data_IF_732911598116
#
_entry.id   IF_732911598116
#
_cell.length_a   1.000
_cell.length_b   1.000
_cell.length_c   1.000
_cell.angle_alpha   90.00
_cell.angle_beta   90.00
_cell.angle_gamma   90.00
#
_symmetry.space_group_name_H-M   'P 1'
#
loop_
_entity.id
_entity.type
_entity.pdbx_description
1 polymer ?
#
# COMPACT_ATOMS: atom_id res chain seq x y z
N UNK A 1 -33.02 -4.24 27.01
CA UNK A 1 -33.70 -3.75 25.72
C UNK A 1 -32.55 -3.64 24.75
N UNK A 2 -32.12 -4.67 24.35
CA UNK A 2 -31.81 -4.99 22.82
C UNK A 2 -31.77 -3.95 21.77
N UNK A 3 -30.27 -4.11 21.15
CA UNK A 3 -30.10 -5.14 20.26
C UNK A 3 -28.50 -5.18 19.73
N UNK A 4 -27.92 -5.94 19.58
CA UNK A 4 -26.70 -6.35 18.97
C UNK A 4 -26.87 -5.66 17.71
N UNK A 5 -26.05 -5.13 16.97
CA UNK A 5 -25.46 -5.69 15.46
C UNK A 5 -24.01 -5.58 15.44
N UNK A 6 -23.43 -6.84 15.70
CA UNK A 6 -22.84 -7.63 14.94
C UNK A 6 -22.93 -7.76 13.62
N UNK A 7 -22.52 -6.96 12.69
CA UNK A 7 -22.22 -7.25 11.59
C UNK A 7 -21.25 -6.53 11.25
N UNK A 8 -19.84 -6.74 11.04
CA UNK A 8 -19.30 -6.91 9.82
C UNK A 8 -18.02 -8.09 10.04
N UNK A 9 -18.27 -9.24 10.10
CA UNK A 9 -17.14 -9.75 10.14
C UNK A 9 -16.73 -9.53 8.64
N UNK A 10 -15.28 -9.55 8.61
CA UNK A 10 -14.53 -9.77 7.19
C UNK A 10 -14.44 -8.75 5.68
N UNK A 11 -13.12 -7.67 5.97
CA UNK A 11 -12.26 -8.01 4.80
C UNK A 11 -11.11 -8.28 4.85
N UNK A 12 -10.81 -9.64 4.33
CA UNK A 12 -9.80 -9.94 4.39
C UNK A 12 -8.85 -8.96 3.36
N UNK A 13 -7.64 -8.57 3.27
CA UNK A 13 -7.25 -8.22 2.67
C UNK A 13 -6.35 -9.14 1.59
N UNK A 14 -7.72 -10.37 0.34
CA UNK A 14 -6.75 -10.39 -0.64
C UNK A 14 -6.16 -9.60 -1.62
N UNK A 15 -4.89 -9.65 -2.13
CA UNK A 15 -4.59 -8.73 -2.93
C UNK A 15 -3.38 -7.47 -2.78
N UNK A 16 -2.37 -7.53 -2.39
CA UNK A 16 -1.00 -7.08 -2.59
C UNK A 16 0.09 -7.33 -1.19
N UNK A 17 1.10 -8.04 -2.20
CA UNK A 17 2.06 -8.41 -2.89
C UNK A 17 2.58 -9.39 -3.33
N UNK A 18 2.60 -9.76 -4.47
CA UNK A 18 3.47 -10.63 -4.85
C UNK A 18 4.63 -9.93 -5.60
N UNK A 19 5.33 -9.81 -4.68
CA UNK A 19 6.64 -8.94 -5.56
C UNK A 19 7.52 -10.53 -6.43
N UNK A 20 7.38 -10.64 -7.27
CA UNK A 20 7.98 -12.11 -7.74
C UNK A 20 9.47 -11.86 -7.70
N UNK A 21 9.99 -12.75 -6.45
CA UNK A 21 11.34 -12.71 -6.15
C UNK A 21 12.00 -13.50 -7.38
N UNK A 22 13.11 -13.39 -7.86
CA UNK A 22 13.73 -13.76 -9.27
C UNK A 22 14.22 -15.25 -8.09
N UNK A 23 13.88 -16.29 -8.32
CA UNK A 23 14.90 -17.42 -7.70
C UNK A 23 16.31 -17.67 -8.35
N UNK A 24 16.88 -16.94 -7.15
CA UNK A 24 18.26 -17.60 -7.72
C UNK A 24 18.72 -18.96 -7.23
N UNK A 25 18.58 -19.77 -8.18
CA UNK A 25 18.84 -21.06 -7.55
C UNK A 25 20.01 -21.35 -7.04
N UNK A 26 20.24 -21.26 -6.00
CA UNK A 26 21.03 -22.33 -5.15
C UNK A 26 20.63 -23.19 -4.38
N UNK A 27 20.78 -24.30 -5.59
CA UNK A 27 20.78 -25.90 -4.58
C UNK A 27 21.31 -26.10 -3.12
N UNK A 28 20.67 -26.61 -2.56
CA UNK A 28 21.30 -27.24 -1.25
C UNK A 28 20.50 -28.09 -0.96
N UNK A 29 21.14 -29.33 -0.67
CA UNK A 29 20.56 -30.59 -0.38
C UNK A 29 19.68 -30.81 0.46
N UNK A 30 18.56 -31.61 0.58
CA UNK A 30 17.28 -31.52 1.66
C UNK A 30 17.41 -33.58 1.64
N UNK A 31 18.50 -33.89 1.73
CA UNK A 31 18.32 -35.21 1.83
C UNK A 31 19.15 -35.85 3.32
N UNK A 32 19.64 -35.35 3.92
CA UNK A 32 20.18 -35.58 5.36
C UNK A 32 19.11 -35.39 6.13
N UNK A 33 18.42 -34.94 6.56
CA UNK A 33 17.10 -34.78 7.35
C UNK A 33 15.56 -35.62 7.65
N UNK A 34 16.22 -37.17 7.66
CA UNK A 34 15.48 -38.27 8.53
C UNK A 34 16.07 -39.28 8.29
N UNK A 35 17.34 -40.05 9.41
CA UNK A 35 17.70 -41.50 9.54
C UNK A 35 17.43 -41.50 10.91
N UNK A 36 16.34 -42.34 11.00
CA UNK A 36 15.97 -42.93 12.81
C UNK A 36 17.49 -43.73 12.81
N UNK A 37 18.52 -43.45 14.38
CA UNK A 37 19.01 -44.19 14.55
C UNK A 37 18.89 -45.84 14.53
N UNK A 38 19.50 -46.34 14.07
CA UNK A 38 19.24 -48.03 14.49
C UNK A 38 19.36 -48.64 15.59
N UNK A 39 19.00 -50.00 15.91
CA UNK A 39 19.09 -50.41 17.40
C UNK A 39 20.47 -50.63 18.19
N UNK A 40 21.87 -50.87 17.58
CA UNK A 40 23.00 -50.95 17.79
C UNK A 40 23.38 -49.69 18.61
N UNK A 41 22.94 -48.23 17.86
CA UNK A 41 23.02 -47.05 18.44
C UNK A 41 22.76 -46.64 19.48
N UNK A 42 21.32 -46.77 19.59
CA UNK A 42 20.13 -46.77 20.83
C UNK A 42 21.28 -47.43 22.04
N UNK A 43 21.88 -48.76 22.08
CA UNK A 43 22.12 -49.21 23.55
C UNK A 43 23.44 -48.96 23.90
N UNK A 44 24.23 -48.15 22.41
CA UNK A 44 25.27 -47.53 23.12
C UNK A 44 25.13 -46.03 23.98
N UNK A 45 23.91 -45.36 23.57
CA UNK A 45 23.77 -44.34 24.36
C UNK A 45 23.08 -44.30 25.52
N UNK A 46 22.42 -45.46 25.61
CA UNK A 46 21.66 -46.08 27.02
C UNK A 46 23.18 -46.49 28.63
N UNK A 47 24.29 -46.90 27.57
CA UNK A 47 25.25 -47.41 28.27
C UNK A 47 26.09 -46.06 28.78
N UNK A 48 26.27 -44.89 27.96
CA UNK A 48 26.57 -43.58 28.02
C UNK A 48 25.78 -42.53 29.07
N UNK A 49 24.94 -42.95 29.37
CA UNK A 49 23.38 -42.18 30.09
C UNK A 49 23.95 -42.81 31.85
N UNK A 50 24.03 -44.67 31.52
CA UNK A 50 24.04 -45.02 32.89
C UNK A 50 25.52 -45.06 33.37
N UNK A 51 26.54 -43.98 32.46
CA UNK A 51 27.81 -43.83 32.98
C UNK A 51 27.57 -42.61 33.63
N UNK A 52 27.33 -42.08 33.17
CA UNK A 52 26.73 -40.48 33.86
C UNK A 52 26.13 -40.19 34.75
N UNK A 53 25.36 -40.70 35.16
CA UNK A 53 24.56 -40.82 35.63
C UNK A 53 25.00 -41.44 37.43
N UNK A 54 26.15 -42.42 37.35
CA UNK A 54 26.86 -43.03 38.38
C UNK A 54 27.80 -42.19 38.68
N UNK A 55 28.43 -41.73 38.10
CA UNK A 55 29.75 -40.44 38.50
C UNK A 55 29.03 -38.97 39.14
N UNK A 56 28.37 -38.99 40.21
CA UNK A 56 28.61 -37.86 41.39
C UNK A 56 27.61 -37.58 42.49
N UNK A 57 27.51 -38.68 43.06
CA UNK A 57 26.81 -38.11 44.39
C UNK A 57 27.15 -37.23 45.36
N UNK A 58 28.52 -36.43 45.14
CA UNK A 58 28.98 -36.10 46.37
C UNK A 58 29.65 -34.56 45.87
N UNK A 59 28.51 -33.68 45.34
CA UNK A 59 28.78 -32.63 45.59
C UNK A 59 28.16 -31.53 44.69
N UNK A 60 26.95 -30.84 45.46
CA UNK A 60 25.71 -30.26 44.93
C UNK A 60 25.81 -28.41 44.12
N UNK A 61 27.04 -28.26 43.77
CA UNK A 61 27.23 -27.41 42.60
C UNK A 61 26.37 -27.20 41.93
N UNK A 62 25.32 -26.21 41.65
CA UNK A 62 24.64 -25.60 40.82
C UNK A 62 24.97 -24.72 39.45
N UNK A 63 25.25 -26.13 38.75
CA UNK A 63 25.90 -25.61 37.28
C UNK A 63 24.06 -25.37 36.38
N UNK A 64 24.01 -24.20 35.59
CA UNK A 64 22.59 -24.17 34.82
C UNK A 64 23.44 -24.95 33.20
N UNK A 65 23.43 -25.90 32.83
CA UNK A 65 23.64 -26.50 31.81
C UNK A 65 23.17 -27.79 31.33
N UNK A 66 22.87 -28.15 30.10
CA UNK A 66 21.93 -29.54 29.64
C UNK A 66 21.33 -30.04 30.00
N UNK A 67 19.97 -29.92 31.25
CA UNK A 67 18.93 -30.97 31.81
C UNK A 67 17.88 -29.86 31.87
N UNK A 68 17.66 -28.90 31.25
CA UNK A 68 16.50 -27.93 31.55
C UNK A 68 14.89 -28.83 30.96
N UNK A 69 15.16 -29.57 29.74
CA UNK A 69 13.84 -30.36 29.61
C UNK A 69 13.46 -31.31 30.46
N UNK A 70 14.17 -32.08 30.56
CA UNK A 70 13.89 -33.39 31.74
C UNK A 70 13.35 -32.44 33.28
N UNK A 71 13.80 -31.62 33.71
CA UNK A 71 13.76 -31.35 35.16
C UNK A 71 12.22 -30.47 34.89
N UNK A 72 12.05 -29.43 33.77
CA UNK A 72 10.75 -29.44 33.26
C UNK A 72 9.46 -30.26 33.30
N UNK A 73 10.12 -31.74 32.70
CA UNK A 73 8.93 -32.48 32.47
C UNK A 73 8.14 -32.60 33.67
N UNK A 74 9.49 -33.11 34.87
CA UNK A 74 9.43 -33.53 36.28
C UNK A 74 8.74 -32.90 36.88
N UNK A 75 8.60 -31.28 36.88
CA UNK A 75 7.90 -30.53 37.81
C UNK A 75 6.49 -30.37 36.90
N UNK A 76 6.20 -30.75 35.93
CA UNK A 76 5.13 -30.33 35.14
C UNK A 76 3.90 -31.56 35.93
N UNK A 77 4.90 -33.05 35.79
CA UNK A 77 3.68 -34.02 36.26
C UNK A 77 3.90 -34.13 38.01
N UNK A 78 5.25 -33.62 38.35
CA UNK A 78 4.04 -33.03 40.00
C UNK A 78 3.71 -32.20 40.36
N UNK A 79 3.41 -31.53 39.82
CA UNK A 79 2.70 -30.04 39.82
C UNK A 79 3.17 -29.17 41.10
N UNK A 80 4.68 -29.35 41.33
CA UNK A 80 5.01 -28.89 42.10
C UNK A 80 5.76 -27.42 41.43
N UNK A 81 4.94 -26.53 41.83
CA UNK A 81 5.24 -24.75 40.98
C UNK A 81 6.48 -24.17 42.20
N UNK A 82 7.38 -23.83 41.51
CA UNK A 82 8.73 -22.45 41.85
C UNK A 82 8.08 -21.00 42.23
N UNK A 83 8.40 -20.19 43.40
CA UNK A 83 7.31 -19.06 43.07
C UNK A 83 7.90 -18.22 42.36
N UNK A 84 8.58 -18.40 41.36
CA UNK A 84 8.90 -17.45 39.73
C UNK A 84 8.07 -18.20 38.79
N UNK A 85 7.47 -19.18 39.07
CA UNK A 85 6.43 -19.86 38.27
C UNK A 85 5.48 -19.05 37.29
N UNK A 86 5.18 -19.00 36.39
CA UNK A 86 6.34 -19.12 34.96
C UNK A 86 7.56 -18.60 34.15
N UNK A 87 7.95 -17.56 35.05
CA UNK A 87 8.60 -16.24 34.47
C UNK A 87 10.37 -17.03 34.54
N UNK A 88 10.94 -18.09 34.55
CA UNK A 88 12.16 -18.94 34.95
C UNK A 88 12.85 -18.54 34.23
N UNK A 89 12.67 -18.22 32.74
CA UNK A 89 13.37 -18.16 31.10
C UNK A 89 13.70 -16.98 30.79
N UNK A 90 13.13 -15.99 30.90
CA UNK A 90 13.58 -14.48 30.62
C UNK A 90 13.79 -13.58 31.24
N UNK A 91 15.26 -12.79 30.77
CA UNK A 91 15.58 -11.48 31.39
C UNK A 91 15.07 -10.44 31.49
N UNK A 92 14.03 -10.28 30.56
CA UNK A 92 13.58 -9.09 30.30
C UNK A 92 12.31 -8.88 31.47
N UNK A 93 11.89 -7.77 32.11
CA UNK A 93 10.75 -7.43 32.59
C UNK A 93 9.51 -7.36 31.22
N UNK A 94 8.28 -7.85 32.20
CA UNK A 94 7.12 -8.32 30.91
C UNK A 94 6.52 -6.39 30.75
N UNK A 95 6.27 -6.86 29.75
CA UNK A 95 5.55 -5.54 28.84
C UNK A 95 4.12 -6.03 29.31
N UNK A 96 2.98 -4.79 29.29
CA UNK A 96 1.70 -5.94 30.19
C UNK A 96 0.84 -6.61 29.10
N UNK A 97 1.40 -6.79 28.25
CA UNK A 97 0.89 -7.20 26.91
C UNK A 97 0.62 -8.88 27.43
N UNK A 98 1.75 -9.09 27.83
CA UNK A 98 2.10 -10.22 28.02
C UNK A 98 1.39 -11.18 29.74
N UNK A 99 1.25 -10.59 30.69
CA UNK A 99 0.30 -10.67 31.25
C UNK A 99 -1.00 -11.51 31.10
N UNK A 100 -0.72 -12.73 30.92
CA UNK A 100 -2.24 -12.91 30.36
C UNK A 100 -2.83 -13.85 31.95
N UNK A 101 -4.04 -12.54 32.17
CA UNK A 101 -4.33 -12.44 33.41
C UNK A 101 -5.18 -13.64 33.56
N UNK A 102 -5.19 -14.46 34.34
CA UNK A 102 -5.99 -15.85 34.94
C UNK A 102 -7.30 -15.00 35.75
N UNK A 103 -8.04 -15.00 35.32
CA UNK A 103 -9.42 -14.49 35.80
C UNK A 103 -9.91 -14.98 37.03
N UNK A 104 -9.44 -15.06 38.24
CA UNK A 104 -10.41 -16.14 39.27
C UNK A 104 -11.85 -15.12 39.40
N UNK A 105 -13.06 -16.37 39.72
CA UNK A 105 -14.45 -15.78 39.76
C UNK A 105 -14.73 -14.79 41.34
N UNK A 106 -13.64 -14.78 42.11
CA UNK A 106 -13.50 -14.24 42.90
C UNK A 106 -12.97 -12.98 43.24
N UNK A 107 -12.62 -12.09 42.40
CA UNK A 107 -11.52 -11.31 42.19
C UNK A 107 -12.84 -10.62 41.46
N UNK A 108 -12.67 -8.72 42.43
CA UNK A 108 -13.70 -7.78 41.43
C UNK A 108 -12.60 -6.94 40.25
N UNK A 109 -13.49 -6.99 39.25
CA UNK A 109 -13.45 -6.72 38.25
C UNK A 109 -12.45 -5.31 38.54
N UNK A 110 -11.47 -5.15 38.15
CA UNK A 110 -10.31 -3.66 38.29
C UNK A 110 -10.98 -2.79 36.91
N UNK A 111 -11.38 -1.01 37.61
CA UNK A 111 -11.91 -1.04 36.34
C UNK A 111 -10.63 -0.33 35.40
N UNK A 112 -9.92 -0.05 36.01
CA UNK A 112 -8.32 0.28 34.86
C UNK A 112 -7.42 -0.76 34.64
N UNK A 113 -7.68 -1.60 34.15
CA UNK A 113 -6.23 -2.87 34.46
C UNK A 113 -5.35 -1.57 33.15
N UNK A 114 -3.84 -1.72 33.01
CA UNK A 114 -2.74 -1.04 32.61
C UNK A 114 -2.77 -1.35 31.22
N UNK A 115 -3.48 -2.44 30.57
CA UNK A 115 -3.58 -3.08 29.40
C UNK A 115 -4.61 -2.77 28.74
N UNK A 116 -5.75 -2.26 29.25
CA UNK A 116 -7.19 -1.83 28.77
C UNK A 116 -6.69 -0.05 28.36
N UNK A 117 -5.98 0.42 28.84
CA UNK A 117 -5.60 1.87 28.40
C UNK A 117 -3.61 1.89 27.47
N UNK A 118 -4.14 1.06 26.98
CA UNK A 118 -3.06 1.79 26.04
C UNK A 118 -2.87 3.20 25.62
N UNK A 119 -1.91 4.26 26.12
CA UNK A 119 -2.18 5.74 25.81
C UNK A 119 -1.95 5.70 24.40
N UNK A 120 -2.49 5.54 23.02
CA UNK A 120 -2.24 5.89 22.15
C UNK A 120 -2.05 7.33 21.61
N UNK A 121 -0.53 7.37 21.14
CA UNK A 121 -0.55 8.79 21.00
C UNK A 121 -0.35 8.62 19.23
N UNK A 122 -1.54 9.17 19.63
CA UNK A 122 -1.74 9.31 17.63
C UNK A 122 -1.06 10.46 17.55
N UNK A 123 0.20 10.46 17.07
CA UNK A 123 1.26 11.47 16.68
C UNK A 123 0.44 12.05 15.27
N UNK A 124 -0.48 13.06 15.26
CA UNK A 124 -1.18 13.63 14.21
C UNK A 124 -0.21 14.62 13.59
N UNK A 125 0.69 14.57 14.40
CA UNK A 125 2.25 15.76 13.35
C UNK A 125 3.45 14.89 14.07
N UNK A 126 3.29 13.81 13.64
CA UNK A 126 4.86 12.87 13.09
C UNK A 126 5.42 13.56 11.97
N UNK A 127 6.94 13.63 11.94
CA UNK A 127 7.44 14.02 11.11
C UNK A 127 7.26 13.48 9.88
N UNK A 128 6.66 12.01 9.71
CA UNK A 128 5.74 11.35 8.54
C UNK A 128 4.35 11.53 8.29
N UNK A 129 3.74 12.07 8.76
CA UNK A 129 2.14 13.31 9.22
C UNK A 129 2.57 14.35 8.15
N UNK A 130 3.43 15.37 9.15
CA UNK A 130 3.96 16.35 8.81
C UNK A 130 4.70 16.26 6.85
N UNK A 131 5.42 15.53 7.20
CA UNK A 131 6.04 15.30 5.23
C UNK A 131 4.75 14.91 4.37
N UNK A 132 3.73 14.09 4.89
CA UNK A 132 2.21 13.57 4.22
C UNK A 132 1.79 15.26 3.80
N UNK A 133 1.18 15.90 4.85
CA UNK A 133 0.49 17.11 4.74
C UNK A 133 1.63 18.17 3.74
N UNK A 134 2.87 18.02 3.70
CA UNK A 134 3.62 19.23 2.83
C UNK A 134 4.24 18.62 1.60
N UNK A 135 3.91 17.25 1.81
CA UNK A 135 3.88 16.64 0.29
C UNK A 135 2.06 16.89 -0.37
N UNK A 136 1.36 17.12 0.05
CA UNK A 136 -0.25 17.40 0.32
C UNK A 136 0.02 18.86 -0.68
N UNK A 137 0.48 19.33 -1.11
CA UNK A 137 0.45 20.76 -1.55
C UNK A 137 0.19 20.12 -2.65
N UNK A 138 -0.35 19.73 -3.86
CA UNK A 138 -0.94 19.36 -4.94
C UNK A 138 -1.35 20.65 -5.76
N UNK A 139 -0.68 21.00 -6.91
CA UNK A 139 -0.83 21.75 -8.18
C UNK A 139 -1.27 21.30 -9.13
N UNK A 140 -2.67 20.83 -9.84
CA UNK A 140 -2.80 19.90 -10.87
C UNK A 140 -3.26 20.94 -12.48
N UNK A 141 -3.09 20.72 -12.67
CA UNK A 141 -3.73 20.90 -14.83
C UNK A 141 -4.58 20.00 -14.62
N UNK A 142 -5.61 20.62 -15.30
CA UNK A 142 -6.97 20.19 -15.53
C UNK A 142 -7.03 20.62 -17.37
N UNK A 143 -7.07 19.78 -18.38
CA UNK A 143 -7.54 20.18 -19.58
C UNK A 143 -8.78 19.79 -19.87
N UNK A 144 -9.51 19.99 -20.84
CA UNK A 144 -11.13 19.78 -21.58
C UNK A 144 -11.99 20.79 -19.89
N UNK A 145 -11.16 21.53 -19.07
CA UNK A 145 -12.40 22.10 -17.95
C UNK A 145 -13.80 22.90 -18.58
N UNK A 146 -14.08 23.34 -20.20
CA UNK A 146 -15.20 23.96 -20.56
C UNK A 146 -16.42 22.41 -20.35
N UNK A 147 -15.62 20.91 -20.49
CA UNK A 147 -16.46 19.78 -20.97
C UNK A 147 -17.27 19.59 -19.58
N UNK A 148 -18.21 18.33 -19.83
CA UNK A 148 -19.02 18.22 -18.68
C UNK A 148 -18.31 17.68 -17.82
N UNK A 149 -17.32 16.54 -17.65
CA UNK A 149 -16.36 15.78 -16.56
C UNK A 149 -15.13 17.43 -15.83
N UNK A 150 -14.83 17.48 -16.90
CA UNK A 150 -13.76 18.37 -16.84
C UNK A 150 -14.36 19.91 -15.63
N UNK A 151 -15.44 20.01 -16.12
CA UNK A 151 -15.67 21.25 -14.91
C UNK A 151 -16.19 21.21 -13.67
N UNK A 152 -16.79 19.56 -13.24
CA UNK A 152 -16.73 19.08 -12.88
C UNK A 152 -16.01 18.96 -11.62
N UNK A 153 -14.46 18.09 -12.06
CA UNK A 153 -12.84 18.52 -11.57
C UNK A 153 -12.38 19.21 -11.35
N UNK A 154 -12.81 20.51 -11.59
CA UNK A 154 -12.14 21.84 -11.53
C UNK A 154 -12.99 22.21 -10.24
N UNK A 155 -14.60 22.34 -10.21
CA UNK A 155 -15.19 22.26 -9.07
C UNK A 155 -14.65 21.30 -7.78
N UNK A 156 -14.53 20.17 -8.19
CA UNK A 156 -14.22 19.13 -6.67
C UNK A 156 -12.78 19.76 -6.63
N UNK A 157 -11.72 19.81 -7.25
CA UNK A 157 -10.78 20.58 -6.86
C UNK A 157 -10.26 21.85 -6.72
N UNK A 158 -11.40 22.49 -6.75
CA UNK A 158 -11.49 23.68 -5.80
C UNK A 158 -11.98 23.75 -4.40
N UNK A 159 -12.87 22.70 -4.01
CA UNK A 159 -13.45 22.72 -2.63
C UNK A 159 -12.61 21.85 -1.65
N UNK A 160 -11.51 20.93 -2.66
CA UNK A 160 -11.02 19.75 -1.78
C UNK A 160 -9.35 20.84 -1.23
N UNK A 161 -9.38 20.75 0.34
CA UNK A 161 -8.22 21.25 0.81
C UNK A 161 -7.22 21.12 0.53
N UNK A 162 -6.76 19.52 0.37
CA UNK A 162 -5.63 19.11 0.25
C UNK A 162 -5.07 19.45 -1.66
N UNK A 163 -5.48 20.25 -2.10
CA UNK A 163 -5.52 21.04 -3.63
C UNK A 163 -5.01 22.48 -3.34
N UNK A 164 -4.10 23.01 -3.42
CA UNK A 164 -3.22 24.44 -3.43
C UNK A 164 -3.98 24.93 -4.39
N UNK A 165 -3.27 24.51 -5.77
CA UNK A 165 -3.98 25.58 -7.23
C UNK A 165 -4.06 24.13 -8.18
N UNK A 166 -5.15 24.92 -9.03
CA UNK A 166 -5.62 24.40 -10.18
C UNK A 166 -5.37 25.43 -11.64
N UNK A 167 -4.74 24.68 -12.00
CA UNK A 167 -4.49 25.54 -13.25
C UNK A 167 -5.03 24.83 -14.55
N UNK A 168 -6.21 25.28 -15.51
CA UNK A 168 -6.88 25.12 -16.45
C UNK A 168 -6.34 25.58 -17.43
N UNK A 169 -6.23 24.60 -18.90
CA UNK A 169 -5.52 24.83 -20.09
C UNK A 169 -6.60 24.39 -21.00
N UNK A 170 -7.18 25.65 -21.58
CA UNK A 170 -8.35 25.69 -22.33
C UNK A 170 -8.26 26.68 -23.45
N UNK A 171 -9.06 26.46 -24.70
CA UNK A 171 -8.79 27.20 -25.74
C UNK A 171 -9.97 28.65 -25.57
N UNK A 172 -11.02 28.47 -24.72
CA UNK A 172 -11.55 29.37 -24.36
C UNK A 172 -12.11 30.09 -23.32
N UNK A 173 -12.11 31.28 -22.68
CA UNK A 173 -12.51 31.61 -21.15
C UNK A 173 -13.51 30.59 -20.45
N UNK A 174 -13.04 30.13 -19.27
CA UNK A 174 -13.85 29.84 -18.13
C UNK A 174 -15.05 30.75 -18.29
N UNK A 175 -16.16 30.13 -17.58
CA UNK A 175 -17.50 30.73 -17.55
C UNK A 175 -16.72 31.27 -15.90
N UNK A 176 -17.47 32.67 -15.96
CA UNK A 176 -17.13 33.39 -14.24
C UNK A 176 -17.05 33.26 -13.49
N UNK A 177 -17.69 31.93 -13.19
CA UNK A 177 -18.58 31.37 -11.82
C UNK A 177 -17.94 30.51 -11.05
N UNK A 178 -16.91 29.94 -12.52
CA UNK A 178 -15.66 28.92 -11.51
C UNK A 178 -14.65 29.25 -11.31
N UNK A 179 -14.46 30.75 -11.53
CA UNK A 179 -13.35 31.80 -10.76
C UNK A 179 -12.97 32.11 -9.54
N UNK A 180 -11.63 31.16 -8.73
CA UNK A 180 -11.82 31.18 -7.90
C UNK A 180 -10.54 32.08 -7.59
N UNK A 181 -9.56 31.99 -6.07
CA UNK A 181 -8.06 32.54 -5.74
C UNK A 181 -7.63 31.45 -5.89
N UNK A 182 -7.94 30.35 -5.99
CA UNK A 182 -7.25 28.79 -6.50
C UNK A 182 -6.63 28.74 -7.33
N UNK A 183 -7.63 28.98 -8.79
CA UNK A 183 -7.66 28.75 -9.94
C UNK A 183 -7.11 29.95 -10.90
N UNK A 184 -6.34 29.14 -11.67
CA UNK A 184 -5.71 30.43 -13.12
C UNK A 184 -6.05 29.20 -14.17
N UNK A 185 -6.60 30.41 -15.20
CA UNK A 185 -6.84 29.43 -16.26
C UNK A 185 -5.86 30.49 -17.27
N UNK A 186 -5.15 29.43 -17.90
CA UNK A 186 -4.01 29.20 -19.21
C UNK A 186 -5.07 29.40 -20.57
N UNK A 187 -4.88 30.08 -21.54
CA UNK A 187 -5.35 30.29 -22.68
C UNK A 187 -4.07 29.59 -24.06
N UNK A 188 -4.65 28.47 -24.14
CA UNK A 188 -3.35 27.57 -25.50
C UNK A 188 -4.58 27.02 -26.48
N UNK A 189 -4.12 27.25 -26.99
CA UNK A 189 -4.73 26.80 -29.23
C UNK A 189 -4.51 25.86 -29.69
N UNK A 190 -2.60 25.36 -29.54
CA UNK A 190 -2.49 24.39 -30.56
C UNK A 190 -1.75 23.28 -29.38
N UNK A 191 -2.85 22.42 -29.54
CA UNK A 191 -2.35 21.10 -28.58
C UNK A 191 -1.72 20.05 -29.18
N UNK A 192 -0.89 20.40 -30.41
CA UNK A 192 -0.03 19.38 -30.98
C UNK A 192 1.00 20.03 -30.25
N UNK A 193 1.39 21.66 -30.10
CA UNK A 193 2.67 22.20 -29.75
C UNK A 193 2.73 23.13 -28.39
N UNK A 194 3.45 21.99 -26.70
CA UNK A 194 3.02 22.42 -25.91
C UNK A 194 4.64 23.14 -25.57
N UNK A 195 5.52 23.36 -25.96
CA UNK A 195 6.92 24.55 -25.98
C UNK A 195 6.21 25.67 -25.18
N UNK A 196 4.92 26.25 -25.44
CA UNK A 196 5.01 27.58 -24.14
C UNK A 196 4.42 27.24 -22.87
N UNK A 197 4.62 25.85 -22.70
CA UNK A 197 3.56 25.35 -21.29
C UNK A 197 4.59 24.76 -20.82
N UNK A 198 6.57 24.31 -21.00
CA UNK A 198 7.09 23.39 -20.31
C UNK A 198 7.42 23.49 -19.18
N UNK A 199 6.97 25.11 -18.79
CA UNK A 199 7.72 25.71 -17.51
C UNK A 199 6.11 25.67 -16.54
N UNK A 200 5.50 25.51 -16.77
CA UNK A 200 3.92 25.14 -16.20
C UNK A 200 4.29 23.70 -15.74
N UNK A 201 4.13 22.88 -16.30
CA UNK A 201 4.67 21.40 -16.43
C UNK A 201 5.35 20.98 -15.27
N UNK A 202 6.28 21.21 -15.32
CA UNK A 202 7.35 21.75 -13.79
C UNK A 202 6.74 21.49 -13.13
N UNK A 203 6.25 22.36 -12.79
CA UNK A 203 5.95 23.27 -11.23
C UNK A 203 4.11 22.34 -10.79
N UNK A 204 4.04 21.13 -11.27
CA UNK A 204 2.58 20.39 -10.93
C UNK A 204 3.01 19.23 -10.59
N UNK A 205 2.12 18.31 -10.03
CA UNK A 205 2.26 17.14 -9.35
C UNK A 205 1.62 16.37 -10.64
N UNK A 206 0.28 16.91 -10.53
CA UNK A 206 -0.72 15.80 -11.78
C UNK A 206 -1.47 16.44 -12.52
N UNK A 207 -1.53 15.68 -13.62
CA UNK A 207 -2.52 16.03 -14.79
C UNK A 207 -3.82 15.13 -14.95
N UNK A 208 -4.77 15.96 -15.08
CA UNK A 208 -6.22 15.67 -15.16
C UNK A 208 -7.01 15.77 -16.84
N UNK A 209 -6.14 14.84 -17.67
CA UNK A 209 -6.83 14.95 -19.07
C UNK A 209 -8.58 14.54 -19.07
N UNK A 210 -9.16 15.73 -19.51
CA UNK A 210 -10.62 15.49 -19.61
C UNK A 210 -11.48 15.85 -21.09
N UNK A 211 -10.23 16.10 -21.62
CA UNK A 211 -10.18 16.80 -23.25
C UNK A 211 -10.64 15.34 -24.26
N UNK A 212 -11.91 15.80 -24.67
CA UNK A 212 -12.85 14.66 -25.72
C UNK A 212 -13.55 15.54 -26.28
N UNK A 213 -13.92 15.27 -27.43
CA UNK A 213 -15.67 15.45 -28.63
C UNK A 213 -16.56 14.23 -28.80
N UNK A 214 -17.70 14.64 -28.76
CA UNK A 214 -18.70 13.04 -29.38
C UNK A 214 -18.01 13.20 -30.53
N UNK A 215 -17.82 11.84 -31.00
CA UNK A 215 -17.62 10.97 -32.29
C UNK A 215 -19.03 11.66 -33.64
N UNK A 216 -20.32 11.92 -32.94
CA UNK A 216 -21.27 12.36 -33.75
C UNK A 216 -20.97 14.21 -34.05
N UNK A 217 -20.20 14.79 -33.40
CA UNK A 217 -20.05 15.90 -33.88
C UNK A 217 -18.61 16.33 -34.86
N UNK A 218 -18.06 15.96 -35.13
CA UNK A 218 -16.62 15.96 -35.81
C UNK A 218 -16.50 14.92 -36.96
N UNK A 219 -15.76 15.06 -38.00
CA UNK A 219 -15.13 14.04 -38.73
C UNK A 219 -14.44 13.30 -38.06
N UNK A 220 -14.11 11.63 -38.67
CA UNK A 220 -13.54 10.70 -38.40
C UNK A 220 -11.61 11.10 -37.74
N UNK A 221 -11.35 12.04 -38.89
CA UNK A 221 -9.93 12.44 -38.87
C UNK A 221 -9.86 13.40 -37.89
N UNK A 222 -10.55 14.32 -37.64
CA UNK A 222 -11.02 15.64 -36.50
C UNK A 222 -11.22 14.86 -34.91
N UNK A 223 -12.05 13.80 -34.60
CA UNK A 223 -12.01 12.70 -33.42
C UNK A 223 -10.72 12.39 -33.33
N UNK A 224 -10.25 11.13 -34.27
CA UNK A 224 -8.53 10.93 -33.72
C UNK A 224 -7.52 11.71 -33.67
N UNK A 225 -7.47 13.21 -34.10
CA UNK A 225 -6.71 14.27 -33.65
C UNK A 225 -7.20 14.71 -32.54
N UNK A 226 -8.32 14.78 -31.82
CA UNK A 226 -8.91 15.28 -30.95
C UNK A 226 -8.38 14.23 -29.52
N UNK A 227 -8.78 13.13 -30.02
CA UNK A 227 -8.91 12.10 -28.78
C UNK A 227 -7.46 11.70 -28.48
N UNK A 228 -6.64 11.48 -29.72
CA UNK A 228 -5.10 10.65 -29.50
C UNK A 228 -4.19 11.40 -29.69
N UNK A 229 -4.19 12.23 -30.66
CA UNK A 229 -2.61 12.87 -31.07
C UNK A 229 -2.87 14.29 -30.03
N UNK A 230 -3.55 14.93 -30.02
CA UNK A 230 -3.16 15.97 -28.70
C UNK A 230 -3.52 15.01 -27.27
N UNK A 231 -3.35 14.17 -26.72
CA UNK A 231 -3.46 13.12 -25.81
C UNK A 231 -1.77 13.00 -25.84
N UNK A 232 -1.21 12.20 -26.80
CA UNK A 232 0.18 11.64 -27.01
C UNK A 232 0.99 12.66 -27.40
N UNK A 233 0.41 13.81 -27.74
CA UNK A 233 1.42 15.18 -27.87
C UNK A 233 2.03 15.68 -26.36
N UNK A 234 0.73 16.29 -25.66
CA UNK A 234 0.79 16.38 -24.00
C UNK A 234 1.42 15.45 -23.05
N UNK A 235 1.26 14.26 -23.02
CA UNK A 235 1.82 13.56 -22.40
C UNK A 235 3.15 13.27 -22.97
N UNK A 236 3.55 13.40 -23.60
CA UNK A 236 5.00 13.05 -24.50
C UNK A 236 5.86 14.39 -23.89
N UNK A 237 5.40 15.58 -23.97
CA UNK A 237 5.46 16.92 -23.55
C UNK A 237 5.87 17.19 -22.50
N UNK A 238 4.78 16.34 -21.25
CA UNK A 238 5.32 16.30 -20.20
C UNK A 238 6.20 15.79 -19.52
N UNK A 239 6.69 14.33 -20.07
CA UNK A 239 7.29 13.71 -19.72
C UNK A 239 8.87 13.70 -20.21
N UNK A 240 8.86 14.74 -20.94
CA UNK A 240 10.31 15.45 -21.44
C UNK A 240 10.50 16.34 -20.11
N UNK A 241 9.81 17.18 -18.99
CA UNK A 241 9.92 18.26 -18.43
C UNK A 241 9.68 16.89 -16.95
N UNK A 242 8.45 17.14 -17.11
CA UNK A 242 8.44 15.95 -15.72
C UNK A 242 7.86 14.44 -15.50
N UNK A 243 8.89 13.42 -15.70
CA UNK A 243 8.07 12.06 -15.77
C UNK A 243 7.60 11.54 -14.84
N UNK A 244 7.75 11.97 -13.38
CA UNK A 244 7.52 11.59 -12.39
C UNK A 244 5.47 12.18 -12.41
N UNK A 245 5.16 13.20 -13.03
CA UNK A 245 3.77 13.57 -12.91
C UNK A 245 2.81 12.80 -13.47
N UNK A 246 1.63 12.43 -12.43
CA UNK A 246 1.08 11.29 -12.68
C UNK A 246 -0.17 11.97 -13.35
N UNK A 247 -0.09 11.22 -14.76
CA UNK A 247 -0.86 11.75 -15.62
C UNK A 247 -2.55 10.82 -15.61
N UNK A 248 -3.67 11.36 -15.39
CA UNK A 248 -4.92 10.91 -15.53
C UNK A 248 -5.56 10.66 -16.96
N UNK A 249 -5.52 10.25 -17.12
CA UNK A 249 -6.31 10.04 -18.58
C UNK A 249 -7.84 9.50 -18.67
N UNK A 250 -9.04 10.54 -18.75
CA UNK A 250 -10.22 10.07 -18.71
C UNK A 250 -10.69 9.37 -19.87
N UNK A 251 -11.04 7.65 -20.07
CA UNK A 251 -11.03 7.40 -20.73
C UNK A 251 -12.91 7.39 -21.06
N UNK A 252 -13.47 6.07 -21.49
CA UNK A 252 -14.65 5.75 -21.49
C UNK A 252 -15.44 4.16 -21.88
N UNK A 253 -16.55 4.11 -21.00
CA UNK A 253 -17.14 2.92 -21.00
C UNK A 253 -17.22 2.55 -22.76
N UNK A 254 -16.50 1.09 -22.64
CA UNK A 254 -16.45 0.62 -24.02
C UNK A 254 -14.98 0.85 -24.99
N UNK A 255 -14.23 1.60 -24.39
CA UNK A 255 -12.99 1.56 -24.86
C UNK A 255 -12.37 0.52 -25.27
N UNK A 256 -11.87 -0.63 -25.91
CA UNK A 256 -11.29 -1.75 -26.42
C UNK A 256 -10.17 -1.72 -26.30
N UNK A 257 -9.13 -2.24 -25.44
CA UNK A 257 -7.71 -2.45 -25.53
C UNK A 257 -7.55 -3.25 -26.57
N UNK A 258 -8.21 -4.33 -27.39
CA UNK A 258 -8.46 -4.98 -28.52
C UNK A 258 -8.31 -3.95 -30.02
N UNK A 259 -8.52 -2.67 -29.70
CA UNK A 259 -8.94 -2.06 -31.14
C UNK A 259 -9.67 -2.69 -32.01
N UNK A 260 -10.46 -3.93 -31.83
CA UNK A 260 -11.46 -4.21 -32.77
C UNK A 260 -13.18 -3.66 -32.48
N UNK A 261 -13.33 -3.13 -31.60
CA UNK A 261 -14.55 -2.08 -31.18
C UNK A 261 -15.32 -2.03 -32.66
N UNK A 262 -16.58 -2.50 -33.30
CA UNK A 262 -16.97 -1.83 -34.20
C UNK A 262 -17.59 -0.03 -34.02
N UNK A 263 -17.48 0.21 -32.68
CA UNK A 263 -17.94 1.65 -32.69
C UNK A 263 -16.31 2.31 -32.82
N UNK A 264 -16.35 3.32 -33.62
CA UNK A 264 -15.06 4.70 -33.73
C UNK A 264 -14.76 4.91 -32.51
N UNK A 265 -15.28 5.22 -31.55
CA UNK A 265 -14.77 5.94 -30.22
C UNK A 265 -14.13 5.11 -29.45
N UNK A 266 -14.71 3.39 -29.58
CA UNK A 266 -14.13 2.31 -28.89
C UNK A 266 -12.97 2.04 -29.09
N UNK A 267 -12.20 1.74 -30.76
CA UNK A 267 -11.01 1.85 -30.98
C UNK A 267 -10.35 2.78 -30.68
N UNK A 268 -10.79 3.87 -31.01
CA UNK A 268 -9.55 4.97 -30.80
C UNK A 268 -9.12 5.52 -29.44
N UNK A 269 -10.02 5.46 -28.18
CA UNK A 269 -10.18 5.36 -27.11
C UNK A 269 -8.92 4.33 -26.60
N UNK A 270 -9.80 3.02 -26.65
CA UNK A 270 -8.36 1.69 -26.69
C UNK A 270 -7.16 1.99 -26.96
N UNK A 271 -7.07 2.32 -28.17
CA UNK A 271 -5.79 2.70 -28.65
C UNK A 271 -5.24 3.72 -28.02
N UNK A 272 -5.52 5.07 -27.89
CA UNK A 272 -5.06 5.87 -27.10
C UNK A 272 -4.62 5.13 -25.90
N UNK A 273 -5.23 4.52 -24.90
CA UNK A 273 -4.96 3.93 -23.77
C UNK A 273 -3.97 3.38 -23.91
N UNK A 274 -3.60 2.31 -24.65
CA UNK A 274 -2.43 1.48 -25.69
C UNK A 274 -1.08 2.34 -25.83
N UNK A 275 -1.15 3.26 -26.42
CA UNK A 275 -0.03 4.53 -26.96
C UNK A 275 0.14 4.87 -25.96
N UNK A 276 -0.82 5.48 -24.50
CA UNK A 276 0.07 6.44 -23.54
C UNK A 276 0.69 5.64 -23.02
N UNK A 277 0.31 4.23 -22.61
CA UNK A 277 1.50 2.99 -22.04
C UNK A 277 2.79 2.80 -22.82
N UNK A 278 2.56 2.47 -24.03
CA UNK A 278 3.80 2.13 -24.72
C UNK A 278 4.99 3.44 -25.45
N UNK A 279 4.51 4.58 -25.60
CA UNK A 279 4.77 6.39 -26.00
C UNK A 279 5.00 6.93 -25.14
N UNK A 280 4.07 7.88 -24.35
CA UNK A 280 4.52 8.85 -22.84
C UNK A 280 5.64 9.36 -22.98
N UNK A 281 6.47 7.62 -22.06
CA UNK A 281 7.13 7.99 -21.06
C UNK A 281 7.02 8.12 -19.42
N UNK A 282 6.40 7.90 -19.57
CA UNK A 282 5.40 8.81 -18.13
C UNK A 282 5.52 7.63 -17.02
N UNK A 283 6.15 7.85 -15.97
CA UNK A 283 6.13 6.29 -15.16
C UNK A 283 4.74 6.31 -14.07
N UNK A 284 3.68 7.41 -14.08
CA UNK A 284 2.64 7.29 -13.49
C UNK A 284 1.52 7.57 -14.12
N UNK A 285 0.51 6.57 -14.90
CA UNK A 285 -0.27 6.93 -16.43
C UNK A 285 -1.73 5.75 -15.30
N UNK A 286 -2.71 6.42 -15.32
CA UNK A 286 -4.03 5.76 -15.05
C UNK A 286 -4.72 6.19 -16.11
N UNK A 287 -5.76 5.24 -16.80
CA UNK A 287 -6.70 5.12 -17.74
C UNK A 287 -7.86 4.79 -17.14
#
# INVERSE_FOLDING_TARGET
MSFFNLTFMGYGNRFKSLKRLESTSTESDSTELRKVPTGEQKTALEKQLARELAGDMQSREWTPSAVSNLNYHTLRTMHVRGDKDPNQNTRRPMTAAQEIGWWTKDEPLKTKEPWTQEKRHVHAQSEMTKFVDDMLIMKIIIFGANGAVGSECVRQSIEDTNIEHVTTITRRPLDKNIISDKHTNVSHTDFLDYTPLLNLFENHQACIWALGTSQNTVNETEYIKITHDYTLAAAKSIANVNPAMRFIFISGMGADPMEQSRFLFGRIKGKTENDLVKESGLKEIYT
#
